data_IF_131684338041
#
_entry.id   IF_131684338041
#
_cell.length_a   1.000
_cell.length_b   1.000
_cell.length_c   1.000
_cell.angle_alpha   90.00
_cell.angle_beta   90.00
_cell.angle_gamma   90.00
#
_symmetry.space_group_name_H-M   'P 1'
#
loop_
_entity.id
_entity.type
_entity.pdbx_description
1 polymer ?
#
# COMPACT_ATOMS: atom_id res chain seq x y z
N UNK A 1 29.58 39.43 -10.85
CA UNK A 1 28.73 38.39 -11.78
C UNK A 1 27.72 38.82 -11.53
N UNK A 2 26.95 39.11 -12.92
CA UNK A 2 25.78 39.66 -12.77
C UNK A 2 24.69 39.00 -12.07
N UNK A 3 23.49 38.86 -11.11
CA UNK A 3 22.51 38.36 -10.86
C UNK A 3 21.72 38.37 -11.95
N UNK A 4 20.97 37.41 -12.72
CA UNK A 4 20.30 37.66 -13.76
C UNK A 4 19.27 36.36 -12.96
N UNK A 5 18.31 37.44 -12.12
CA UNK A 5 17.01 37.47 -12.09
C UNK A 5 16.50 37.08 -13.11
N UNK A 6 15.78 35.43 -13.12
CA UNK A 6 14.89 35.53 -14.36
C UNK A 6 13.20 36.03 -13.25
N UNK A 7 12.33 36.46 -14.56
CA UNK A 7 11.42 37.28 -14.25
C UNK A 7 10.42 35.70 -13.63
N UNK A 8 10.19 35.98 -12.39
CA UNK A 8 9.30 35.18 -11.55
C UNK A 8 7.90 35.13 -12.48
N UNK A 9 7.46 33.87 -12.88
CA UNK A 9 6.43 33.65 -13.17
C UNK A 9 5.05 33.70 -12.27
N UNK A 10 4.15 34.19 -12.69
CA UNK A 10 2.81 33.71 -11.94
C UNK A 10 2.16 32.90 -12.49
N UNK A 11 1.65 32.06 -11.28
CA UNK A 11 0.69 30.77 -11.19
C UNK A 11 -0.54 30.97 -12.06
N UNK A 12 -1.22 29.73 -12.61
CA UNK A 12 -2.38 29.79 -13.30
C UNK A 12 -3.50 29.84 -12.74
N UNK A 13 -4.77 30.11 -13.30
CA UNK A 13 -6.31 30.54 -11.86
C UNK A 13 -5.99 29.43 -11.20
N UNK A 14 -6.05 29.38 -9.77
CA UNK A 14 -6.83 30.50 -9.08
C UNK A 14 -5.96 31.14 -8.79
N UNK A 15 -4.40 30.86 -8.66
CA UNK A 15 -3.21 31.48 -7.81
C UNK A 15 -3.02 33.05 -8.34
N UNK A 16 -3.52 33.53 -9.63
CA UNK A 16 -3.80 35.01 -10.09
C UNK A 16 -4.57 36.11 -9.60
N UNK A 17 -5.09 36.20 -8.66
CA UNK A 17 -6.62 36.94 -8.78
C UNK A 17 -5.95 38.08 -8.30
N UNK A 18 -6.47 39.24 -9.13
CA UNK A 18 -6.06 40.91 -8.25
C UNK A 18 -5.93 41.09 -6.85
N UNK A 19 -6.93 40.59 -6.55
CA UNK A 19 -6.99 40.76 -4.82
C UNK A 19 -6.52 40.48 -3.89
N UNK A 20 -5.42 39.48 -4.06
CA UNK A 20 -4.95 38.79 -3.13
C UNK A 20 -4.31 39.66 -2.30
N UNK A 21 -3.89 39.37 -0.89
CA UNK A 21 -3.26 40.32 -0.48
C UNK A 21 -1.66 39.36 0.74
N UNK A 22 -1.52 38.12 -0.49
CA UNK A 22 -0.16 37.95 -0.46
C UNK A 22 -0.03 37.19 -1.46
N UNK A 23 1.62 37.37 -1.73
CA UNK A 23 2.27 36.71 -2.70
C UNK A 23 3.50 35.58 -2.02
N UNK A 24 2.81 34.29 -2.27
CA UNK A 24 3.55 32.74 -1.74
C UNK A 24 4.57 32.49 -3.24
N UNK A 25 6.00 32.11 -2.93
CA UNK A 25 6.95 32.25 -3.98
C UNK A 25 7.41 30.75 -3.84
N UNK A 26 7.22 30.26 -4.50
CA UNK A 26 7.75 28.47 -4.72
C UNK A 26 9.64 28.70 -5.22
N UNK A 27 10.25 27.67 -4.57
CA UNK A 27 11.69 27.59 -4.90
C UNK A 27 11.97 27.75 -5.98
N UNK A 28 11.45 27.15 -7.01
CA UNK A 28 11.57 27.34 -8.78
C UNK A 28 11.36 28.72 -8.88
N UNK A 29 10.84 30.18 -8.36
CA UNK A 29 10.25 31.10 -8.94
C UNK A 29 8.87 31.59 -9.23
N UNK A 30 8.15 30.70 -8.66
CA UNK A 30 6.68 31.00 -9.58
C UNK A 30 5.64 31.38 -8.31
N UNK A 31 5.19 32.52 -8.22
CA UNK A 31 4.53 33.16 -7.73
C UNK A 31 3.25 33.35 -7.67
N UNK A 32 2.29 32.64 -6.61
CA UNK A 32 1.25 32.64 -6.10
C UNK A 32 0.80 33.81 -5.06
N UNK A 33 -0.63 34.30 -5.77
CA UNK A 33 -1.52 35.13 -5.19
C UNK A 33 -2.52 34.78 -4.52
N UNK A 34 -2.46 34.42 -3.34
CA UNK A 34 -3.47 34.19 -2.20
C UNK A 34 -4.10 35.00 -1.47
N UNK A 35 -5.27 34.12 -0.66
CA UNK A 35 -5.72 34.67 0.38
C UNK A 35 -5.33 34.52 1.66
N UNK A 36 -4.40 35.32 2.42
CA UNK A 36 -4.43 34.90 3.93
C UNK A 36 -5.72 34.11 4.40
N UNK A 37 -6.38 34.38 4.27
CA UNK A 37 -7.72 34.39 5.29
C UNK A 37 -8.47 32.56 4.98
N UNK A 38 -7.95 32.35 3.41
CA UNK A 38 -8.25 30.55 3.50
C UNK A 38 -7.43 29.85 4.19
N UNK A 39 -5.60 30.28 3.86
CA UNK A 39 -4.58 29.58 4.68
C UNK A 39 -4.46 29.65 6.18
N UNK A 40 -5.20 30.76 6.99
CA UNK A 40 -4.83 31.10 8.33
C UNK A 40 -6.28 29.81 8.59
N UNK A 41 -7.35 29.99 8.07
CA UNK A 41 -8.67 28.87 8.44
C UNK A 41 -8.28 27.44 7.84
N UNK A 42 -7.34 27.20 7.60
CA UNK A 42 -6.51 25.79 7.29
C UNK A 42 -5.30 25.63 7.97
N UNK A 43 -4.91 26.35 8.22
CA UNK A 43 -3.26 26.41 9.50
C UNK A 43 -3.04 27.04 10.24
N UNK A 44 -3.16 26.34 11.44
CA UNK A 44 -2.27 27.55 12.75
C UNK A 44 -1.05 27.96 12.47
N UNK A 45 -0.30 27.17 11.45
CA UNK A 45 1.23 28.07 11.02
C UNK A 45 0.84 28.94 10.05
N UNK A 46 0.35 29.24 9.29
CA UNK A 46 -0.29 30.09 8.08
C UNK A 46 -0.99 31.36 9.48
N UNK A 47 -2.12 30.73 10.04
CA UNK A 47 -2.65 31.92 11.04
C UNK A 47 -1.37 32.46 11.95
N UNK A 48 -0.39 31.98 12.24
CA UNK A 48 1.00 32.56 13.29
C UNK A 48 1.86 33.53 12.18
N UNK A 49 2.26 33.19 10.49
CA UNK A 49 3.11 33.71 10.32
C UNK A 49 2.72 35.05 9.30
N UNK A 50 1.26 34.84 9.42
CA UNK A 50 0.95 36.31 8.87
C UNK A 50 0.34 36.97 10.01
N UNK A 51 0.27 36.84 11.22
CA UNK A 51 0.06 37.46 12.32
C UNK A 51 1.48 38.27 12.96
N UNK A 52 2.34 37.82 12.53
CA UNK A 52 4.33 38.30 13.31
C UNK A 52 4.34 39.63 12.59
N UNK A 53 4.33 40.20 13.57
CA UNK A 53 4.76 41.65 13.19
C UNK A 53 6.11 41.79 12.11
N UNK A 54 5.80 42.01 10.98
CA UNK A 54 6.57 42.44 9.77
C UNK A 54 7.43 43.98 10.60
N UNK A 55 8.86 43.66 10.02
CA UNK A 55 9.76 44.77 10.65
C UNK A 55 9.33 45.95 9.35
N UNK A 56 9.24 47.38 10.13
CA UNK A 56 8.76 48.74 9.53
C UNK A 56 10.07 49.09 8.69
N UNK A 57 9.23 49.36 7.13
CA UNK A 57 9.59 49.99 6.36
C UNK A 57 10.76 50.35 6.13
N UNK A 58 11.30 51.13 7.67
CA UNK A 58 12.11 51.93 7.82
C UNK A 58 13.30 51.50 8.26
N UNK A 59 13.07 49.86 8.55
CA UNK A 59 15.01 49.68 9.09
C UNK A 59 14.75 48.03 8.22
N UNK A 60 14.43 47.44 7.36
CA UNK A 60 14.88 46.68 6.66
C UNK A 60 14.88 46.44 5.40
N UNK A 61 15.46 46.19 4.81
CA UNK A 61 16.38 46.21 3.25
C UNK A 61 15.32 44.51 2.77
N UNK A 62 15.08 44.09 3.57
CA UNK A 62 14.80 42.38 3.04
C UNK A 62 13.26 42.11 3.21
N UNK A 63 12.35 42.51 3.40
CA UNK A 63 11.14 42.52 3.20
C UNK A 63 10.90 42.60 1.44
N UNK A 64 10.95 41.83 0.90
CA UNK A 64 10.96 41.52 -0.55
C UNK A 64 9.28 41.89 -0.56
N UNK A 65 9.14 43.19 -1.66
CA UNK A 65 7.75 43.29 -2.02
C UNK A 65 7.26 42.90 -3.78
N UNK A 66 6.22 42.75 -4.06
CA UNK A 66 5.71 42.54 -5.22
C UNK A 66 4.59 43.16 -5.57
N UNK A 67 4.45 43.95 -6.71
CA UNK A 67 2.99 44.57 -7.23
C UNK A 67 2.13 45.12 -5.72
N UNK A 68 2.92 45.78 -4.85
CA UNK A 68 2.50 46.20 -3.63
C UNK A 68 1.96 44.99 -2.33
N UNK A 69 1.85 43.72 -2.61
CA UNK A 69 2.33 42.49 -1.59
C UNK A 69 3.39 42.20 -1.27
N UNK A 70 3.38 41.67 0.15
CA UNK A 70 4.60 41.32 0.43
C UNK A 70 4.75 39.71 0.06
N UNK A 71 5.81 39.39 -0.26
CA UNK A 71 6.31 38.36 -1.17
C UNK A 71 7.12 37.15 0.03
N UNK A 72 6.50 35.97 0.34
CA UNK A 72 7.06 35.29 1.37
C UNK A 72 7.69 33.91 0.64
N UNK A 73 9.07 33.42 0.64
CA UNK A 73 9.37 32.66 0.14
C UNK A 73 9.29 31.31 0.63
N UNK A 74 9.02 30.04 -0.16
CA UNK A 74 8.60 28.82 0.64
C UNK A 74 9.57 27.62 -0.40
N UNK A 75 10.03 26.39 0.18
CA UNK A 75 11.30 25.58 -0.32
C UNK A 75 10.24 24.81 -0.86
N UNK A 76 8.90 24.94 -1.25
CA UNK A 76 8.20 24.08 -2.26
C UNK A 76 8.48 24.40 -3.81
N UNK A 77 8.34 23.32 -4.35
CA UNK A 77 8.33 23.74 -5.86
C UNK A 77 6.77 24.14 -6.16
N UNK A 78 6.66 24.57 -7.29
CA UNK A 78 5.22 25.68 -7.70
C UNK A 78 4.43 24.45 -8.02
N UNK A 79 4.46 22.96 -8.18
CA UNK A 79 3.78 21.87 -8.29
C UNK A 79 2.93 21.40 -7.61
N UNK A 80 3.41 21.25 -6.13
CA UNK A 80 3.58 20.90 -4.67
C UNK A 80 2.60 21.83 -4.11
N UNK A 81 3.02 23.31 -4.48
CA UNK A 81 2.62 24.12 -3.81
C UNK A 81 1.51 24.54 -4.56
N UNK A 82 1.15 24.36 -5.65
CA UNK A 82 -0.10 24.45 -6.22
C UNK A 82 -1.40 23.43 -5.77
N UNK A 83 -0.84 21.82 -5.97
CA UNK A 83 -1.14 21.13 -5.44
C UNK A 83 -1.62 21.32 -3.66
N UNK A 84 -0.82 21.77 -2.78
CA UNK A 84 -1.35 21.95 -1.16
C UNK A 84 -2.21 23.13 -1.10
N UNK A 85 -2.11 24.22 -2.07
CA UNK A 85 -2.68 25.55 -1.84
C UNK A 85 -4.34 25.31 -2.47
N UNK A 86 -4.83 24.54 -3.24
CA UNK A 86 -5.70 23.86 -4.31
C UNK A 86 -6.45 23.26 -2.77
N UNK A 87 -5.86 22.43 -1.77
CA UNK A 87 -6.72 21.89 -0.78
C UNK A 87 -6.86 22.82 -0.04
N UNK A 88 -6.71 23.75 0.43
CA UNK A 88 -6.44 24.85 1.47
C UNK A 88 -7.91 25.60 0.82
N UNK A 89 -8.42 25.81 -0.27
CA UNK A 89 -9.39 26.61 -0.76
C UNK A 89 -10.72 25.49 -0.54
N UNK A 90 -11.76 26.84 -0.97
CA UNK A 90 -12.97 26.26 -0.80
C UNK A 90 -12.91 25.44 -2.37
N UNK A 91 -13.76 24.16 -2.54
CA UNK A 91 -14.02 23.15 -3.65
C UNK A 91 -14.95 24.45 -4.63
N UNK A 92 -15.48 25.09 -4.15
CA UNK A 92 -16.32 25.94 -5.72
C UNK A 92 -15.43 26.94 -6.47
N UNK A 93 -13.85 26.91 -6.12
CA UNK A 93 -13.33 28.24 -5.98
C UNK A 93 -11.83 27.61 -7.21
N UNK A 94 -11.68 26.01 -6.99
CA UNK A 94 -10.58 25.42 -6.96
C UNK A 94 -11.21 24.04 -7.82
N UNK A 95 -10.57 23.70 -9.18
CA UNK A 95 -10.38 22.20 -9.33
C UNK A 95 -9.52 21.75 -8.63
N UNK A 96 -10.05 20.77 -7.93
CA UNK A 96 -8.91 19.71 -7.27
C UNK A 96 -8.07 19.33 -8.38
N UNK A 97 -7.00 19.12 -7.92
CA UNK A 97 -6.36 18.74 -8.84
C UNK A 97 -6.51 17.21 -8.25
N UNK A 98 -5.98 16.44 -9.30
CA UNK A 98 -6.18 14.42 -9.48
C UNK A 98 -4.70 14.81 -9.19
N UNK A 99 -4.66 14.07 -7.79
CA UNK A 99 -3.25 13.59 -7.33
C UNK A 99 -2.72 12.05 -7.83
N UNK A 100 -2.30 12.12 -9.42
CA UNK A 100 -2.00 10.69 -9.68
C UNK A 100 -0.71 10.33 -9.42
N UNK A 101 0.12 11.90 -9.58
CA UNK A 101 1.34 11.62 -9.76
C UNK A 101 2.01 11.17 -7.47
N UNK A 102 2.53 10.19 -7.46
CA UNK A 102 2.95 9.82 -6.26
C UNK A 102 4.00 10.54 -5.58
N UNK A 103 5.14 10.90 -6.53
CA UNK A 103 6.12 11.48 -5.81
C UNK A 103 5.24 13.54 -5.41
N UNK A 104 4.60 14.03 -6.16
CA UNK A 104 3.60 15.03 -5.95
C UNK A 104 2.86 14.72 -4.52
N UNK A 105 2.49 13.66 -4.58
CA UNK A 105 1.66 13.43 -3.66
C UNK A 105 2.66 13.16 -2.15
N UNK A 106 3.78 12.83 -2.39
CA UNK A 106 4.55 12.29 -0.81
C UNK A 106 5.32 14.24 -0.28
N UNK A 107 5.53 14.71 -1.50
CA UNK A 107 5.93 16.29 -1.83
C UNK A 107 4.87 17.32 -0.96
N UNK A 108 3.27 16.96 -1.24
CA UNK A 108 2.44 17.64 -0.43
C UNK A 108 2.15 17.10 0.98
N UNK A 109 2.22 15.46 0.75
CA UNK A 109 2.07 14.63 2.39
C UNK A 109 3.41 15.70 3.44
N UNK A 110 4.39 15.91 3.31
CA UNK A 110 5.66 16.62 3.58
C UNK A 110 5.28 18.05 3.96
N UNK A 111 4.93 18.53 2.76
CA UNK A 111 4.60 19.84 2.53
C UNK A 111 3.13 20.55 4.01
N UNK A 112 2.17 19.39 4.03
CA UNK A 112 1.22 19.45 4.80
C UNK A 112 1.24 19.12 6.36
N UNK A 113 2.25 18.72 6.53
CA UNK A 113 3.14 18.42 7.91
C UNK A 113 3.84 19.70 8.34
N UNK A 114 4.53 19.67 7.29
CA UNK A 114 5.49 21.02 7.54
C UNK A 114 4.61 22.10 8.24
N UNK A 115 3.52 22.57 7.21
CA UNK A 115 2.53 24.07 7.33
C UNK A 115 1.27 23.20 8.24
N UNK A 116 1.56 22.08 9.27
CA UNK A 116 0.28 22.21 10.34
C UNK A 116 -0.59 21.69 9.52
N UNK A 117 -1.15 21.36 8.11
CA UNK A 117 -2.30 21.07 7.68
C UNK A 117 -2.96 19.50 7.85
N UNK A 118 -3.36 19.38 9.33
CA UNK A 118 -3.48 18.20 9.83
C UNK A 118 -4.88 17.82 9.38
N UNK A 119 -5.99 18.25 8.65
CA UNK A 119 -6.80 17.73 7.87
C UNK A 119 -6.64 16.97 6.29
N UNK A 120 -5.84 17.95 5.52
CA UNK A 120 -5.54 17.77 4.29
C UNK A 120 -4.68 16.79 4.48
N UNK A 121 -3.62 15.97 5.44
CA UNK A 121 -2.75 15.53 5.76
C UNK A 121 -3.89 13.98 5.94
N UNK A 122 -4.66 13.99 6.51
CA UNK A 122 -5.93 12.70 7.20
C UNK A 122 -6.39 12.58 5.64
N UNK A 123 -7.12 13.53 5.14
CA UNK A 123 -7.73 13.42 3.98
C UNK A 123 -6.61 12.60 2.75
N UNK A 124 -5.34 13.07 2.61
CA UNK A 124 -4.29 12.25 1.99
C UNK A 124 -4.17 11.40 2.17
N UNK A 125 -3.78 10.67 3.20
CA UNK A 125 -3.28 9.75 3.62
C UNK A 125 -4.94 8.36 3.81
N UNK A 126 -6.25 9.13 4.40
CA UNK A 126 -6.77 7.92 3.47
C UNK A 126 -7.72 7.85 2.27
N UNK A 127 -7.25 8.81 1.45
CA UNK A 127 -7.20 8.63 0.01
C UNK A 127 -5.99 7.20 -0.45
N UNK A 128 -4.88 7.99 -0.10
CA UNK A 128 -3.54 6.80 -0.64
C UNK A 128 -4.01 5.45 -0.42
N UNK A 129 -4.27 5.41 1.13
CA UNK A 129 -4.37 3.95 1.88
C UNK A 129 -5.69 3.45 1.88
N UNK A 130 -6.29 3.69 0.91
CA UNK A 130 -7.55 3.49 0.47
C UNK A 130 -7.32 1.76 0.05
N UNK A 131 -8.45 0.69 0.19
CA UNK A 131 -8.10 -0.67 -0.73
C UNK A 131 -7.47 -0.82 -1.94
N UNK A 132 -8.32 0.12 -2.56
CA UNK A 132 -8.13 0.06 -4.29
C UNK A 132 -6.94 1.09 -4.57
N UNK A 133 -6.31 1.35 -4.39
CA UNK A 133 -4.70 2.72 -4.27
C UNK A 133 -4.23 1.46 -3.86
N UNK A 134 -4.05 0.83 -2.46
CA UNK A 134 -3.25 -0.33 -1.98
C UNK A 134 -2.99 -1.59 -3.08
N UNK A 135 -4.16 -1.87 -3.05
CA UNK A 135 -4.70 -3.23 -4.65
C UNK A 135 -3.55 -2.97 -5.50
N UNK A 136 -3.37 -1.67 -6.16
CA UNK A 136 -2.76 -1.35 -7.44
C UNK A 136 -1.44 -0.45 -7.55
N UNK A 137 -0.92 -0.40 -6.11
CA UNK A 137 0.19 0.85 -5.92
C UNK A 137 0.49 0.48 -4.33
N UNK A 138 0.61 -1.11 -3.88
CA UNK A 138 1.30 -1.41 -2.77
C UNK A 138 2.41 -0.92 -2.21
N UNK A 139 3.33 -0.80 -3.72
CA UNK A 139 5.07 -0.61 -3.45
C UNK A 139 5.22 0.79 -3.19
N UNK A 140 4.41 1.63 -4.24
CA UNK A 140 4.34 2.98 -3.70
C UNK A 140 3.74 3.61 -2.58
N UNK A 141 2.81 3.06 -2.23
CA UNK A 141 2.59 3.55 -0.77
C UNK A 141 3.12 3.09 0.18
N UNK A 142 3.95 2.05 0.38
CA UNK A 142 4.46 1.68 1.19
C UNK A 142 6.06 2.59 0.90
N UNK A 143 6.41 2.92 -0.04
CA UNK A 143 7.64 4.36 -0.45
C UNK A 143 7.18 5.79 -0.19
N UNK A 144 6.31 6.32 -0.01
CA UNK A 144 5.60 6.84 0.43
C UNK A 144 5.47 7.16 2.14
N UNK A 145 4.70 6.14 2.70
CA UNK A 145 5.05 6.20 3.84
C UNK A 145 6.66 5.86 4.79
N UNK A 146 7.31 5.71 3.89
CA UNK A 146 8.81 5.23 4.34
C UNK A 146 9.12 7.12 4.65
N UNK A 147 8.94 7.34 3.59
CA UNK A 147 9.31 8.72 3.15
C UNK A 147 8.95 9.90 4.10
N UNK A 148 7.81 9.88 4.75
CA UNK A 148 6.63 10.46 5.17
C UNK A 148 6.78 10.26 6.79
N UNK A 149 7.34 9.05 7.41
CA UNK A 149 7.47 8.23 8.77
C UNK A 149 5.87 7.78 9.29
N UNK A 150 5.20 6.97 8.39
CA UNK A 150 4.26 7.10 9.33
C UNK A 150 3.86 5.29 8.82
N UNK A 151 4.81 5.27 10.23
CA UNK A 151 4.62 3.88 11.25
C UNK A 151 3.73 2.88 10.61
N UNK A 152 2.66 3.65 11.05
CA UNK A 152 1.33 2.06 10.57
C UNK A 152 0.63 1.68 9.20
N UNK A 153 0.84 3.21 8.63
CA UNK A 153 0.60 2.92 6.67
C UNK A 153 2.05 2.28 6.05
N UNK A 154 3.15 2.03 6.93
CA UNK A 154 4.29 1.68 6.26
C UNK A 154 3.88 0.19 6.66
N UNK A 155 3.42 -0.52 7.82
CA UNK A 155 3.05 -1.65 7.93
C UNK A 155 1.95 -2.22 7.25
N UNK A 156 1.07 -1.34 6.74
CA UNK A 156 -0.30 -1.76 6.20
C UNK A 156 0.19 -2.04 4.80
N UNK A 157 1.09 -0.34 4.42
CA UNK A 157 1.39 -1.30 2.89
C UNK A 157 1.98 -2.33 2.61
N UNK A 158 3.15 -2.76 3.55
CA UNK A 158 4.08 -3.99 3.16
C UNK A 158 3.57 -4.72 3.72
N UNK A 159 2.23 -5.36 4.23
CA UNK A 159 1.27 -6.25 3.96
C UNK A 159 0.48 -5.93 2.49
N UNK A 160 -0.18 -5.31 1.98
CA UNK A 160 -0.35 -5.86 0.16
C UNK A 160 0.53 -5.60 -0.44
N UNK A 161 2.10 -5.18 0.26
CA UNK A 161 2.95 -5.99 -1.19
C UNK A 161 3.29 -7.34 -1.49
N UNK A 162 3.17 -8.19 -0.16
CA UNK A 162 2.99 -9.70 -0.22
C UNK A 162 1.74 -10.12 -1.56
N UNK A 163 1.29 -9.55 -2.33
CA UNK A 163 0.81 -10.02 -3.31
C UNK A 163 2.02 -9.62 -4.65
N UNK A 164 2.30 -8.79 -4.56
CA UNK A 164 3.36 -8.54 -5.79
C UNK A 164 5.00 -9.91 -5.51
N UNK A 165 5.58 -10.09 -6.19
CA UNK A 165 6.68 -11.05 -6.75
C UNK A 165 8.07 -10.67 -5.22
N UNK A 166 8.48 -11.24 -4.59
CA UNK A 166 9.74 -11.02 -3.70
C UNK A 166 10.69 -9.75 -3.96
N UNK A 167 10.86 -10.29 -5.49
CA UNK A 167 11.88 -9.26 -6.06
C UNK A 167 10.72 -7.91 -7.17
N UNK A 168 10.21 -7.12 -6.72
CA UNK A 168 9.92 -6.37 -7.42
C UNK A 168 10.50 -5.79 -8.80
N UNK A 169 9.25 -5.49 -9.55
CA UNK A 169 10.30 -4.83 -10.66
C UNK A 169 10.09 -3.48 -10.37
N UNK A 170 11.05 -2.82 -11.22
CA UNK A 170 11.48 -1.54 -11.16
C UNK A 170 10.68 -0.21 -11.23
N UNK A 171 10.45 0.25 -10.33
CA UNK A 171 9.25 1.65 -10.38
C UNK A 171 9.88 2.81 -9.63
N UNK A 172 9.64 3.77 -10.86
CA UNK A 172 10.19 5.52 -10.06
C UNK A 172 10.34 5.67 -8.87
N UNK A 173 9.62 5.89 -8.08
CA UNK A 173 9.27 6.16 -6.49
C UNK A 173 10.44 5.25 -5.70
N UNK A 174 10.75 4.47 -6.13
CA UNK A 174 11.67 3.28 -5.46
C UNK A 174 13.10 4.20 -4.99
N UNK A 175 13.36 5.35 -5.46
CA UNK A 175 14.71 6.33 -5.28
C UNK A 175 14.34 7.36 -4.46
N UNK A 176 13.38 7.54 -3.31
CA UNK A 176 12.63 7.97 -2.69
C UNK A 176 13.08 7.49 -1.13
N UNK A 177 13.48 5.67 -1.30
CA UNK A 177 13.73 5.38 -0.38
C UNK A 177 15.31 4.76 0.09
N UNK A 178 16.17 4.77 1.19
CA UNK A 178 17.05 4.02 1.25
C UNK A 178 17.07 2.24 0.89
N UNK A 179 17.87 2.21 0.54
CA UNK A 179 18.38 0.66 0.78
C UNK A 179 18.29 -0.14 1.66
N UNK A 180 18.20 0.58 2.60
CA UNK A 180 17.88 -0.17 3.78
C UNK A 180 16.53 -0.67 4.39
N UNK A 181 15.61 0.14 3.80
CA UNK A 181 14.24 0.54 3.92
C UNK A 181 14.11 -0.45 3.18
N UNK A 182 14.07 -0.50 1.79
CA UNK A 182 14.11 -1.73 0.96
C UNK A 182 14.44 -2.81 1.46
N UNK A 183 15.52 -3.22 1.66
CA UNK A 183 16.18 -4.44 2.35
C UNK A 183 15.02 -5.34 3.69
N UNK A 184 14.86 -3.74 4.15
CA UNK A 184 13.86 -3.96 5.37
C UNK A 184 12.42 -4.50 5.27
N UNK A 185 11.66 -3.96 3.85
CA UNK A 185 10.33 -4.49 3.07
C UNK A 185 10.99 -6.10 2.78
N UNK A 186 11.94 -6.41 1.97
CA UNK A 186 12.09 -8.10 1.03
C UNK A 186 11.98 -8.90 2.57
N UNK A 187 13.21 -8.14 3.58
CA UNK A 187 13.21 -9.18 4.60
C UNK A 187 12.45 -9.80 5.28
N UNK A 188 11.20 -9.08 5.30
CA UNK A 188 9.59 -8.82 6.21
C UNK A 188 9.15 -9.99 5.11
N UNK A 189 8.84 -9.58 3.42
CA UNK A 189 8.39 -10.53 2.91
C UNK A 189 8.79 -12.18 2.90
N UNK A 190 10.56 -12.20 3.22
CA UNK A 190 11.13 -13.24 2.79
C UNK A 190 10.26 -14.45 4.45
N UNK A 191 10.39 -13.39 5.05
CA UNK A 191 9.48 -14.09 6.85
C UNK A 191 8.40 -14.31 6.66
N UNK A 192 7.51 -13.50 6.24
CA UNK A 192 5.88 -13.99 5.83
C UNK A 192 6.04 -15.53 4.57
N UNK A 193 6.56 -15.49 3.47
CA UNK A 193 6.98 -16.55 3.23
C UNK A 193 7.33 -17.97 4.15
N UNK A 194 8.42 -17.53 4.57
CA UNK A 194 8.79 -18.57 5.61
C UNK A 194 7.95 -18.98 6.30
N UNK A 195 7.12 -18.13 7.36
CA UNK A 195 6.34 -18.58 8.53
C UNK A 195 5.37 -19.28 7.84
N UNK A 196 5.03 -18.87 6.20
CA UNK A 196 3.69 -20.02 5.64
C UNK A 196 4.24 -21.48 5.65
N UNK A 197 5.55 -21.81 5.30
CA UNK A 197 6.05 -22.77 4.99
C UNK A 197 6.06 -23.85 6.09
N UNK A 198 5.57 -23.21 7.24
CA UNK A 198 5.75 -24.26 8.82
C UNK A 198 4.59 -25.01 8.81
N UNK A 199 3.14 -24.08 7.50
CA UNK A 199 2.01 -24.92 7.26
C UNK A 199 2.36 -26.43 6.81
N UNK A 200 3.27 -26.54 5.85
CA UNK A 200 3.88 -27.54 5.26
C UNK A 200 4.30 -29.07 5.96
N UNK A 201 4.85 -28.42 7.24
CA UNK A 201 5.90 -29.52 8.31
C UNK A 201 5.02 -30.10 9.08
N UNK A 202 4.09 -29.16 9.53
CA UNK A 202 3.55 -29.37 10.31
C UNK A 202 1.95 -29.25 10.04
N UNK A 203 1.03 -30.64 10.36
CA UNK A 203 -0.37 -30.43 9.92
C UNK A 203 -1.32 -30.69 11.00
N UNK A 204 -0.93 -30.50 12.58
CA UNK A 204 -1.99 -30.37 13.27
C UNK A 204 -2.98 -29.12 13.20
N UNK A 205 -2.45 -28.14 12.70
CA UNK A 205 -3.78 -27.03 12.24
C UNK A 205 -5.03 -27.75 11.28
N UNK A 206 -4.80 -28.99 10.76
CA UNK A 206 -6.09 -29.63 9.87
C UNK A 206 -6.60 -30.35 11.26
N UNK A 207 -5.95 -31.31 11.49
CA UNK A 207 -6.17 -32.34 12.35
C UNK A 207 -7.46 -31.88 13.35
N UNK A 208 -7.98 -30.67 13.59
CA UNK A 208 -8.99 -30.17 14.88
C UNK A 208 -10.31 -30.30 13.62
N UNK A 209 -10.02 -29.47 12.30
CA UNK A 209 -11.29 -30.02 11.50
C UNK A 209 -11.27 -31.44 10.83
N UNK A 210 -10.65 -31.76 10.50
CA UNK A 210 -10.30 -32.80 9.77
C UNK A 210 -9.42 -33.98 10.89
N UNK A 211 -10.10 -34.62 11.77
CA UNK A 211 -9.73 -35.65 12.56
C UNK A 211 -8.96 -36.89 11.91
N UNK A 212 -9.58 -37.25 10.75
CA UNK A 212 -9.74 -38.52 10.57
C UNK A 212 -10.31 -38.22 8.52
N UNK A 213 -9.82 -39.70 7.65
CA UNK A 213 -9.95 -39.23 6.64
C UNK A 213 -11.52 -39.50 6.39
N UNK A 214 -12.45 -40.29 7.08
CA UNK A 214 -14.13 -39.70 6.66
C UNK A 214 -14.34 -38.61 6.76
N UNK A 215 -13.78 -37.50 7.57
CA UNK A 215 -14.49 -36.31 7.37
C UNK A 215 -14.24 -35.47 5.92
N UNK A 216 -12.84 -35.63 5.67
CA UNK A 216 -12.95 -35.12 4.30
C UNK A 216 -12.33 -36.37 3.01
N UNK A 217 -13.11 -37.39 2.83
CA UNK A 217 -12.47 -38.31 1.98
C UNK A 217 -12.00 -37.95 0.69
N UNK A 218 -12.55 -36.80 -0.10
CA UNK A 218 -11.87 -36.24 -1.37
C UNK A 218 -10.44 -35.76 -1.30
N UNK A 219 -10.37 -35.61 -0.17
CA UNK A 219 -8.54 -35.25 0.05
C UNK A 219 -7.76 -36.26 0.16
N UNK A 220 -8.19 -37.92 0.12
CA UNK A 220 -7.48 -38.74 0.13
C UNK A 220 -7.63 -39.86 -1.17
N UNK A 221 -8.98 -38.82 -1.98
CA UNK A 221 -9.58 -39.79 -3.37
C UNK A 221 -10.21 -41.04 -3.04
N UNK A 222 -11.38 -40.90 -2.02
CA UNK A 222 -11.87 -41.79 -1.58
C UNK A 222 -13.30 -41.44 -1.48
N UNK A 223 -14.22 -42.60 -1.92
CA UNK A 223 -15.69 -42.13 -1.50
C UNK A 223 -16.02 -41.97 -0.60
N UNK A 224 -17.05 -41.42 0.56
CA UNK A 224 -17.69 -42.10 1.61
C UNK A 224 -18.00 -43.39 2.41
N UNK A 225 -17.61 -44.13 1.31
CA UNK A 225 -18.07 -45.82 1.41
C UNK A 225 -16.66 -46.17 1.89
N UNK A 226 -15.50 -45.13 1.34
CA UNK A 226 -13.96 -45.76 1.63
C UNK A 226 -13.77 -46.17 0.32
N UNK A 227 -14.01 -46.49 -0.55
CA UNK A 227 -13.64 -47.14 -1.84
C UNK A 227 -12.78 -45.67 -3.12
N UNK A 228 -11.64 -46.23 -3.49
CA UNK A 228 -10.86 -45.42 -3.99
C UNK A 228 -11.71 -44.90 -5.29
N UNK A 229 -11.21 -43.46 -5.52
CA UNK A 229 -12.16 -42.95 -6.76
C UNK A 229 -11.20 -42.49 -7.56
N UNK A 230 -10.12 -41.89 -7.00
CA UNK A 230 -9.11 -41.04 -7.81
C UNK A 230 -7.72 -42.01 -7.23
N UNK A 231 -6.60 -41.20 -8.56
CA UNK A 231 -5.10 -41.84 -8.28
C UNK A 231 -4.63 -40.88 -6.72
N UNK A 232 -3.92 -41.64 -5.98
CA UNK A 232 -3.17 -41.47 -4.61
C UNK A 232 -2.12 -41.54 -4.85
N UNK A 233 -1.12 -40.40 -4.34
CA UNK A 233 -0.13 -40.45 -4.04
C UNK A 233 0.89 -41.16 -3.68
N UNK A 234 1.92 -41.16 -4.44
CA UNK A 234 3.07 -42.47 -3.94
C UNK A 234 4.04 -41.74 -3.29
N UNK A 235 4.26 -40.15 -2.95
CA UNK A 235 5.73 -39.87 -2.74
C UNK A 235 5.65 -39.82 -1.02
N UNK A 236 4.01 -40.00 -0.40
CA UNK A 236 4.14 -40.09 1.40
C UNK A 236 4.49 -38.37 1.97
N UNK A 237 5.06 -37.66 1.02
CA UNK A 237 4.98 -36.45 1.42
C UNK A 237 4.02 -36.00 2.52
N UNK A 238 2.70 -35.49 2.26
CA UNK A 238 1.57 -35.49 2.93
C UNK A 238 0.99 -36.40 3.85
N UNK A 239 1.35 -36.69 4.93
CA UNK A 239 0.87 -37.96 5.74
C UNK A 239 -0.18 -36.85 6.72
N UNK A 240 -1.62 -36.74 5.71
CA UNK A 240 -2.17 -35.80 6.11
C UNK A 240 -3.72 -36.52 7.26
N UNK A 241 -3.55 -38.35 7.13
CA UNK A 241 -4.25 -39.17 8.14
C UNK A 241 -3.70 -40.41 8.29
N UNK A 242 -3.67 -40.87 9.35
CA UNK A 242 -2.98 -42.07 9.52
C UNK A 242 -3.45 -43.07 8.44
N UNK A 243 -2.41 -43.97 7.94
CA UNK A 243 -2.33 -45.05 7.00
C UNK A 243 -2.95 -45.05 5.78
N UNK A 244 -3.28 -43.33 5.52
CA UNK A 244 -3.88 -42.80 3.93
C UNK A 244 -3.11 -42.19 2.99
N UNK A 245 -3.09 -42.33 2.37
CA UNK A 245 -2.12 -41.40 1.07
C UNK A 245 -2.93 -40.52 0.47
N UNK A 246 -2.60 -39.01 0.42
CA UNK A 246 -3.37 -37.78 -0.13
C UNK A 246 -3.53 -38.48 -1.51
N UNK A 247 -5.06 -37.51 -2.24
CA UNK A 247 -5.61 -37.99 -3.73
C UNK A 247 -3.55 -37.03 -4.02
N UNK A 248 -3.36 -37.26 -5.38
CA UNK A 248 -2.24 -36.70 -6.39
C UNK A 248 -2.52 -35.76 -6.50
N UNK A 249 -3.90 -35.32 -6.73
CA UNK A 249 -4.11 -33.96 -7.37
C UNK A 249 -3.80 -32.88 -5.92
N UNK A 250 -4.27 -33.54 -4.84
CA UNK A 250 -4.37 -32.73 -3.90
C UNK A 250 -2.96 -32.30 -3.52
N UNK A 251 -2.06 -33.53 -3.33
CA UNK A 251 -0.88 -33.15 -2.75
C UNK A 251 0.02 -32.29 -3.90
N UNK A 252 -0.21 -32.20 -5.69
CA UNK A 252 0.23 -31.18 -6.14
C UNK A 252 -0.33 -29.79 -6.13
N UNK A 253 -1.56 -29.42 -5.67
CA UNK A 253 -2.25 -28.14 -4.94
C UNK A 253 -1.19 -27.73 -3.55
N UNK A 254 -1.35 -28.93 -2.77
CA UNK A 254 -0.54 -28.29 -1.89
C UNK A 254 1.04 -27.69 -2.17
N UNK A 255 1.60 -28.27 -2.85
CA UNK A 255 3.15 -28.01 -3.28
C UNK A 255 2.82 -26.97 -3.69
N UNK A 256 2.68 -26.67 -5.15
CA UNK A 256 2.04 -25.49 -5.77
C UNK A 256 1.66 -24.42 -5.25
N UNK A 257 0.82 -24.95 -4.35
CA UNK A 257 0.34 -23.27 -3.08
C UNK A 257 1.29 -23.05 -2.58
N UNK A 258 1.82 -24.06 -1.62
CA UNK A 258 2.88 -23.51 -1.02
C UNK A 258 4.32 -22.99 -1.90
N UNK A 259 4.23 -23.47 -3.04
CA UNK A 259 5.69 -22.73 -3.79
C UNK A 259 5.08 -21.76 -3.97
N UNK A 260 3.92 -21.06 -4.78
CA UNK A 260 3.39 -20.02 -5.43
C UNK A 260 3.58 -18.85 -3.81
N UNK A 261 3.39 -19.37 -2.19
CA UNK A 261 3.51 -18.49 -1.79
C UNK A 261 4.65 -17.78 -1.07
N UNK A 262 5.95 -18.89 -1.45
CA UNK A 262 7.25 -18.33 -1.13
C UNK A 262 7.43 -16.86 -2.15
N UNK A 263 6.69 -16.75 -2.89
CA UNK A 263 7.27 -15.38 -3.93
C UNK A 263 5.74 -14.15 -3.21
N UNK A 264 4.55 -14.94 -3.41
CA UNK A 264 3.33 -14.11 -2.90
C UNK A 264 2.42 -15.04 -1.87
N UNK A 265 3.11 -14.51 -0.45
CA UNK A 265 2.35 -15.05 0.24
C UNK A 265 1.47 -13.88 0.48
N UNK A 266 0.17 -13.90 0.02
CA UNK A 266 -1.26 -13.58 0.34
C UNK A 266 -2.74 -14.67 -0.23
N UNK A 267 -3.35 -14.10 0.78
CA UNK A 267 -4.84 -14.81 0.21
C UNK A 267 -5.08 -15.16 -0.94
N UNK A 268 -4.84 -13.79 -2.12
CA UNK A 268 -5.48 -14.06 -3.13
C UNK A 268 -4.65 -15.58 -4.05
N UNK A 269 -3.03 -15.91 -3.51
CA UNK A 269 -2.50 -16.50 -4.08
C UNK A 269 -3.38 -18.11 -3.82
N UNK A 270 -3.92 -18.13 -2.55
CA UNK A 270 -4.31 -19.47 -2.24
C UNK A 270 -5.81 -19.51 -2.81
N UNK A 271 -6.45 -18.54 -3.04
CA UNK A 271 -7.99 -18.54 -3.93
C UNK A 271 -7.70 -18.77 -5.04
N UNK A 272 -6.81 -18.12 -6.02
CA UNK A 272 -5.96 -18.56 -7.35
C UNK A 272 -5.60 -20.10 -7.14
N UNK A 273 -5.16 -20.64 -6.62
CA UNK A 273 -5.17 -21.92 -6.46
C UNK A 273 -5.75 -23.26 -5.94
N UNK A 274 -6.27 -23.19 -5.50
CA UNK A 274 -8.02 -23.65 -4.89
C UNK A 274 -8.79 -23.37 -6.12
N UNK A 275 -8.89 -22.76 -7.01
CA UNK A 275 -9.67 -22.46 -8.26
C UNK A 275 -8.76 -23.61 -9.05
N UNK A 276 -7.80 -23.14 -9.19
CA UNK A 276 -7.09 -24.02 -10.46
C UNK A 276 -7.21 -25.60 -10.38
N UNK A 277 -7.23 -25.73 -8.60
CA UNK A 277 -7.22 -27.52 -8.42
C UNK A 277 -8.66 -28.02 -8.73
N UNK A 278 -9.68 -27.09 -8.45
CA UNK A 278 -11.44 -27.32 -8.92
C UNK A 278 -11.53 -27.48 -10.36
N UNK A 279 -11.35 -26.66 -10.69
CA UNK A 279 -11.12 -27.11 -12.22
C UNK A 279 -10.76 -27.78 -12.94
N UNK A 280 -9.12 -28.31 -12.33
CA UNK A 280 -8.70 -29.71 -12.82
C UNK A 280 -9.63 -31.30 -12.03
N UNK A 281 -9.74 -31.00 -11.63
CA UNK A 281 -10.49 -32.08 -10.57
C UNK A 281 -11.83 -32.48 -11.77
N UNK A 282 -12.30 -31.20 -11.97
CA UNK A 282 -13.69 -31.09 -12.31
C UNK A 282 -13.43 -31.55 -14.01
N UNK A 283 -12.09 -31.00 -14.23
CA UNK A 283 -11.65 -31.94 -16.25
C UNK A 283 -11.76 -33.30 -16.19
N UNK A 284 -11.08 -33.90 -14.60
CA UNK A 284 -10.73 -35.32 -14.44
C UNK A 284 -11.99 -36.36 -15.16
N UNK A 285 -12.17 -37.44 -15.19
CA UNK A 285 -13.18 -38.76 -15.15
C UNK A 285 -13.88 -38.82 -14.52
N UNK A 286 -13.30 -38.92 -12.43
CA UNK A 286 -14.23 -39.23 -11.36
C UNK A 286 -15.51 -38.15 -10.95
N UNK A 287 -16.64 -38.84 -11.36
CA UNK A 287 -17.65 -38.26 -11.09
C UNK A 287 -17.47 -37.76 -9.95
N UNK A 288 -17.41 -38.36 -8.94
CA UNK A 288 -17.13 -38.88 -7.18
C UNK A 288 -16.68 -36.79 -6.65
N UNK A 289 -15.02 -36.90 -7.28
CA UNK A 289 -14.19 -36.08 -6.63
C UNK A 289 -15.16 -34.23 -7.68
N UNK A 290 -15.39 -34.68 -8.83
CA UNK A 290 -15.96 -33.20 -9.97
C UNK A 290 -17.55 -32.83 -8.63
N UNK A 291 -18.08 -33.28 -7.88
CA UNK A 291 -18.95 -32.59 -7.40
C UNK A 291 -18.65 -32.63 -5.55
N UNK A 292 -17.55 -33.71 -5.46
CA UNK A 292 -17.35 -33.13 -3.76
C UNK A 292 -16.31 -32.06 -3.35
N UNK A 293 -15.62 -31.98 -4.46
CA UNK A 293 -14.36 -31.18 -4.30
C UNK A 293 -14.21 -29.88 -3.82
N UNK A 294 -15.35 -29.27 -4.99
CA UNK A 294 -15.82 -27.93 -4.95
C UNK A 294 -16.08 -27.12 -3.43
N UNK A 295 -17.06 -27.85 -2.71
CA UNK A 295 -17.51 -27.48 -1.28
C UNK A 295 -16.32 -27.85 -0.56
N UNK A 296 -15.49 -29.00 -0.38
CA UNK A 296 -14.77 -29.31 0.08
C UNK A 296 -13.19 -28.40 0.32
N UNK A 297 -12.75 -27.76 -0.63
CA UNK A 297 -12.01 -27.26 -1.35
C UNK A 297 -12.36 -25.51 -1.11
N UNK A 298 -13.70 -24.96 -0.69
CA UNK A 298 -14.02 -23.97 0.49
C UNK A 298 -13.41 -23.95 1.53
N UNK A 299 -14.31 -25.17 1.92
CA UNK A 299 -14.46 -25.36 3.38
C UNK A 299 -12.50 -25.20 4.42
N UNK A 300 -11.95 -25.86 3.34
CA UNK A 300 -10.24 -25.90 3.42
C UNK A 300 -9.68 -24.83 3.74
N UNK A 301 -10.30 -23.86 1.87
CA UNK A 301 -9.51 -22.74 1.87
C UNK A 301 -9.93 -21.84 2.74
N UNK A 302 -10.87 -21.37 3.62
CA UNK A 302 -11.64 -20.98 4.56
C UNK A 302 -10.22 -20.91 5.75
N UNK A 303 -10.10 -22.32 6.19
CA UNK A 303 -9.01 -22.88 7.19
C UNK A 303 -8.10 -22.78 6.92
N UNK A 304 -7.36 -22.17 5.58
CA UNK A 304 -5.81 -22.20 5.23
C UNK A 304 -5.47 -20.73 5.14
N UNK A 305 -6.85 -19.91 4.46
CA UNK A 305 -6.56 -18.67 4.71
C UNK A 305 -6.24 -17.67 6.48
N UNK A 306 -7.13 -18.77 7.31
CA UNK A 306 -7.08 -18.09 8.24
C UNK A 306 -5.93 -17.88 9.01
N UNK A 307 -5.23 -19.49 8.55
CA UNK A 307 -3.94 -19.99 9.53
C UNK A 307 -2.58 -18.90 8.42
N UNK A 308 -2.72 -19.00 7.03
CA UNK A 308 -1.84 -17.85 6.66
C UNK A 308 -1.93 -16.43 7.11
N UNK A 309 -2.96 -15.81 7.41
CA UNK A 309 -3.20 -14.68 8.18
C UNK A 309 -2.73 -14.35 9.37
N UNK A 310 -3.06 -15.72 10.23
CA UNK A 310 -2.60 -15.49 11.60
C UNK A 310 -1.15 -15.64 11.76
N UNK A 311 -0.55 -16.55 10.55
CA UNK A 311 1.33 -16.46 10.87
C UNK A 311 1.68 -15.03 9.90
N UNK A 312 1.33 -14.37 8.87
CA UNK A 312 1.92 -13.16 8.72
C UNK A 312 1.52 -12.27 9.50
N UNK A 313 0.21 -12.12 10.69
CA UNK A 313 0.04 -11.36 11.79
C UNK A 313 1.18 -11.11 12.45
N UNK A 314 1.98 -12.30 12.88
CA UNK A 314 3.26 -12.57 13.58
C UNK A 314 4.11 -11.68 13.31
N UNK A 315 4.20 -11.62 12.12
CA UNK A 315 5.49 -11.15 11.24
C UNK A 315 5.90 -9.76 11.27
N UNK A 316 6.75 -9.18 12.29
CA UNK A 316 6.87 -7.63 12.53
C UNK A 316 8.01 -7.19 11.37
N UNK A 317 7.23 -5.89 10.60
CA UNK A 317 8.22 -4.93 9.86
C UNK A 317 9.34 -4.25 10.73
N UNK A 318 10.29 -4.40 10.25
CA UNK A 318 11.33 -3.81 11.17
C UNK A 318 11.80 -2.82 10.65
N UNK A 319 11.46 -1.74 10.72
CA UNK A 319 11.64 0.26 10.04
C UNK A 319 12.15 0.74 10.99
N UNK A 320 13.57 1.35 11.43
CA UNK A 320 13.81 2.69 11.83
C UNK A 320 13.64 3.94 11.34
N UNK A 321 12.45 4.82 11.96
CA UNK A 321 12.09 6.12 12.30
C UNK A 321 12.79 7.07 12.78
#
# INVERSE_FOLDING_TARGET
MSDSQDPSSYASPPFDHEKADVILRSSNNVDFRVFKLFLSLASPFFETLFNLPQPSEETSTDVVTKDGLPVIPLSEDSETLDSLLRLCYPCTLVEIATLEDFRVLANVLEAAKKYSLAEIKRMACESLFSPEILEANSLRCFVIACRSCMQDECALAARYTLREPLVPTWFEEIELITSTELLALLTYHRKCGTAIQTLKDDFSWMNTQYPQWTAAPWMVGKTPSGSPCCTRSSSRRYRLFPGTEAAQWFEAFMDSTFLDMQDKPCVETVHRNIEKAVQTVRQGDCRHCSVAVPGGMRDFGVLLIDKVEELIGKVELDLKF
#
